data_IF_177748080328
#
_entry.id   IF_177748080328
#
_cell.length_a   1.000
_cell.length_b   1.000
_cell.length_c   1.000
_cell.angle_alpha   90.00
_cell.angle_beta   90.00
_cell.angle_gamma   90.00
#
_symmetry.space_group_name_H-M   'P 1'
#
loop_
_entity.id
_entity.type
_entity.pdbx_description
1 polymer ?
#
# COMPACT_ATOMS: atom_id res chain seq x y z
N UNK A 1 14.08 -8.24 14.15
CA UNK A 1 14.58 -8.64 13.15
C UNK A 1 13.37 -8.02 12.31
N UNK A 2 13.31 -7.65 10.78
CA UNK A 2 12.25 -7.20 10.61
C UNK A 2 11.88 -8.64 9.52
N UNK A 3 10.80 -8.90 9.18
CA UNK A 3 10.18 -10.18 8.80
C UNK A 3 9.54 -8.90 7.63
N UNK A 4 10.09 -9.68 6.11
CA UNK A 4 9.51 -9.34 5.17
C UNK A 4 8.83 -10.46 4.46
N UNK A 5 7.83 -9.47 3.92
CA UNK A 5 6.40 -10.17 2.63
C UNK A 5 7.12 -9.67 1.48
N UNK A 6 7.29 -11.14 0.66
CA UNK A 6 7.18 -10.68 -0.85
C UNK A 6 5.58 -10.78 -1.18
N UNK A 7 5.43 -9.18 -1.87
CA UNK A 7 3.96 -8.80 -2.63
C UNK A 7 4.29 -8.24 -3.97
N UNK A 8 3.24 -8.71 -5.16
CA UNK A 8 3.39 -8.33 -6.50
C UNK A 8 2.32 -7.00 -6.50
N UNK A 9 3.20 -5.46 -6.77
CA UNK A 9 2.47 -5.00 -7.20
C UNK A 9 2.65 -4.71 -8.55
N UNK A 10 1.12 -4.14 -9.77
CA UNK A 10 1.61 -3.91 -11.32
C UNK A 10 2.69 -5.02 -11.92
N UNK A 11 2.84 -6.25 -11.15
CA UNK A 11 3.69 -7.03 -11.85
C UNK A 11 5.03 -7.54 -11.86
N UNK A 12 5.13 -6.10 -10.55
CA UNK A 12 7.07 -6.14 -10.02
C UNK A 12 6.69 -6.93 -8.54
N UNK A 13 7.95 -7.58 -8.10
CA UNK A 13 7.62 -8.17 -7.00
C UNK A 13 8.78 -6.91 -6.07
N UNK A 14 7.78 -6.56 -4.95
CA UNK A 14 8.16 -5.83 -3.59
C UNK A 14 8.27 -6.51 -2.57
N UNK A 15 8.96 -6.14 -1.74
CA UNK A 15 9.58 -6.57 -0.20
C UNK A 15 8.69 -5.41 0.77
N UNK A 16 8.05 -5.97 1.14
CA UNK A 16 7.27 -4.84 2.47
C UNK A 16 7.05 -5.55 3.69
N UNK A 17 7.15 -4.76 4.49
CA UNK A 17 6.96 -5.29 5.61
C UNK A 17 5.91 -5.66 6.32
N UNK A 18 5.39 -7.01 7.23
CA UNK A 18 3.74 -7.10 7.46
C UNK A 18 2.84 -6.16 7.66
N UNK A 19 3.63 -4.80 8.60
CA UNK A 19 2.69 -4.00 9.40
C UNK A 19 2.56 -2.48 8.29
N UNK A 20 3.23 -2.99 7.04
CA UNK A 20 3.29 -1.85 6.27
C UNK A 20 2.31 -1.53 5.53
N UNK A 21 1.54 -0.19 5.13
CA UNK A 21 0.58 -0.07 4.37
C UNK A 21 1.11 -0.09 2.54
N UNK A 22 0.16 -0.61 1.86
CA UNK A 22 0.64 -0.62 0.78
C UNK A 22 1.04 0.44 -0.21
N UNK A 23 0.67 1.68 0.31
CA UNK A 23 1.20 2.91 -0.67
C UNK A 23 2.22 3.10 -0.23
N UNK A 24 3.01 2.61 1.00
CA UNK A 24 4.52 2.79 0.87
C UNK A 24 5.51 2.02 0.97
N UNK A 25 4.35 0.44 0.26
CA UNK A 25 5.60 -0.16 -0.47
C UNK A 25 5.87 -0.01 -1.67
N UNK A 26 4.46 0.37 -2.08
CA UNK A 26 4.58 0.85 -3.84
C UNK A 26 5.43 1.95 -3.75
N UNK A 27 5.49 2.89 -2.92
CA UNK A 27 6.27 4.05 -3.37
C UNK A 27 7.76 4.02 -2.83
N UNK A 28 8.07 2.65 -1.56
CA UNK A 28 9.52 2.38 -1.55
C UNK A 28 9.96 1.73 -3.19
N UNK A 29 9.13 0.87 -3.55
CA UNK A 29 9.56 0.17 -4.90
C UNK A 29 9.62 1.17 -6.26
N UNK A 30 9.24 2.56 -6.04
CA UNK A 30 9.40 3.80 -7.19
C UNK A 30 8.02 3.52 -7.84
N UNK A 31 7.21 3.00 -7.33
CA UNK A 31 5.72 2.78 -8.09
C UNK A 31 4.83 3.68 -7.42
N UNK A 32 4.33 5.34 -8.71
CA UNK A 32 3.94 6.45 -7.82
C UNK A 32 2.33 5.85 -7.89
N UNK A 33 1.61 6.16 -6.70
CA UNK A 33 0.11 5.96 -6.19
C UNK A 33 -0.23 7.57 -5.90
N UNK A 34 -0.96 8.15 -6.60
CA UNK A 34 -1.32 9.82 -6.31
C UNK A 34 -2.29 9.87 -4.50
N UNK A 35 -1.19 10.38 -4.02
CA UNK A 35 -2.49 10.82 -2.48
C UNK A 35 -2.34 12.32 -2.44
N UNK A 36 -3.57 12.43 -1.46
CA UNK A 36 -3.45 13.91 -1.08
C UNK A 36 -3.66 13.64 0.62
N UNK A 37 -4.24 12.65 0.95
CA UNK A 37 -4.28 12.64 2.76
C UNK A 37 -3.39 11.92 3.20
N UNK A 38 -2.45 11.52 2.60
CA UNK A 38 -1.47 10.49 3.29
C UNK A 38 0.01 10.89 3.44
N UNK A 39 0.31 11.62 4.76
CA UNK A 39 2.18 11.63 5.03
C UNK A 39 2.58 10.78 6.17
N UNK A 40 3.87 10.71 6.11
CA UNK A 40 4.49 9.26 6.76
C UNK A 40 4.85 9.39 8.15
N UNK A 41 4.31 10.91 8.47
CA UNK A 41 4.63 11.02 10.07
C UNK A 41 3.14 10.98 10.74
N UNK A 42 2.23 10.60 10.14
CA UNK A 42 0.66 10.48 10.42
C UNK A 42 -0.18 9.40 9.97
N UNK A 43 -1.00 9.23 10.88
CA UNK A 43 -2.34 8.32 10.65
C UNK A 43 -2.64 8.05 8.92
N UNK A 44 -2.66 6.90 8.06
CA UNK A 44 -3.59 7.13 7.10
C UNK A 44 -4.90 7.95 7.57
N UNK A 45 -5.43 8.59 6.75
CA UNK A 45 -6.80 9.42 6.71
C UNK A 45 -7.64 8.88 5.59
N UNK A 46 -7.05 8.49 4.63
CA UNK A 46 -7.82 7.70 3.71
C UNK A 46 -9.55 8.55 2.96
N UNK A 47 -9.14 10.40 2.93
CA UNK A 47 -10.29 10.80 2.61
C UNK A 47 -10.20 11.16 0.83
N UNK A 48 -8.87 11.54 0.48
CA UNK A 48 -8.98 11.70 -0.59
C UNK A 48 -9.01 10.16 -1.84
N UNK A 49 -9.35 9.71 -1.25
CA UNK A 49 -9.71 8.44 -1.78
C UNK A 49 -8.93 8.20 -3.39
N UNK A 50 -7.42 9.14 -3.78
CA UNK A 50 -7.19 8.95 -4.90
C UNK A 50 -5.90 7.67 -4.94
N UNK A 51 -5.71 6.97 -3.33
CA UNK A 51 -4.87 5.88 -3.33
C UNK A 51 -5.73 3.80 -3.46
N UNK A 52 -6.61 4.47 -4.13
CA UNK A 52 -7.54 3.08 -4.45
C UNK A 52 -7.12 2.39 -5.38
N UNK A 53 -6.69 1.14 -4.83
CA UNK A 53 -5.88 0.18 -6.11
C UNK A 53 -7.26 -1.17 -5.64
N UNK A 54 -6.89 -1.96 -6.95
CA UNK A 54 -7.65 -3.26 -7.48
C UNK A 54 -6.42 -4.32 -6.49
N UNK A 55 -7.31 -5.45 -5.82
CA UNK A 55 -6.19 -6.66 -4.78
C UNK A 55 -6.89 -7.70 -5.77
N UNK A 56 -5.69 -8.78 -6.26
CA UNK A 56 -6.37 -9.68 -6.91
C UNK A 56 -6.41 -11.18 -5.83
N UNK A 57 -7.21 -11.71 -5.18
CA UNK A 57 -7.27 -12.61 -4.50
C UNK A 57 -8.56 -12.68 -3.68
N UNK A 58 -8.38 -13.59 -2.69
CA UNK A 58 -9.68 -14.07 -1.60
C UNK A 58 -10.10 -12.49 -1.12
N UNK A 59 -9.90 -11.34 -0.87
CA UNK A 59 -10.21 -10.53 -0.36
C UNK A 59 -10.33 -9.61 -1.46
N UNK A 60 -11.39 -9.35 -2.26
CA UNK A 60 -11.32 -8.08 -2.83
C UNK A 60 -11.42 -6.94 -2.34
N UNK A 61 -11.02 -5.38 -3.33
CA UNK A 61 -11.08 -4.31 -3.01
C UNK A 61 -10.14 -3.80 -1.50
N UNK A 62 -9.33 -3.79 -1.55
CA UNK A 62 -8.50 -3.53 -0.25
C UNK A 62 -8.75 -1.80 0.14
N UNK A 63 -9.74 -1.33 0.46
CA UNK A 63 -10.05 -0.12 1.39
C UNK A 63 -9.72 -0.29 2.31
N UNK A 64 -8.89 0.42 3.03
CA UNK A 64 -8.58 0.95 4.17
C UNK A 64 -9.69 0.03 5.44
N UNK A 65 -9.40 -1.13 5.76
CA UNK A 65 -10.25 -1.70 6.99
C UNK A 65 -9.13 -1.22 8.49
N UNK A 66 -9.96 -0.82 9.54
CA UNK A 66 -9.75 -0.25 10.52
C UNK A 66 -8.47 -0.80 11.07
#
# INVERSE_FOLDING_TARGET
MADQLTITIDGRVVRAAPDQVVLQAANEAGIYIPYLCYHPGMKPYGACRMCVVDVEGPRGTATLAS
#
